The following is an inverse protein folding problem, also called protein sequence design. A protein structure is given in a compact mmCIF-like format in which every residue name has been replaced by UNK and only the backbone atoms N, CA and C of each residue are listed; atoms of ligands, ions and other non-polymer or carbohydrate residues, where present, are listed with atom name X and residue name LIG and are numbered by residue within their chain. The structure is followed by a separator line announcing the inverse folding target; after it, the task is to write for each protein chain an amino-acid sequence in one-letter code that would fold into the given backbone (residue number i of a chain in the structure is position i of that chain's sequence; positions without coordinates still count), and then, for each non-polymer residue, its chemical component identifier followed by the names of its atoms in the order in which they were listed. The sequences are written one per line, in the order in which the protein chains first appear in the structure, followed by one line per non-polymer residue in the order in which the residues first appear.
data_IF_456556799447
#
_entry.id   IF_456556799447
#
_cell.length_a   1.000
_cell.length_b   1.000
_cell.length_c   1.000
_cell.angle_alpha   90.00
_cell.angle_beta   90.00
_cell.angle_gamma   90.00
#
_symmetry.space_group_name_H-M   'P 1'
#
loop_
_entity.id
_entity.type
_entity.pdbx_description
1 polymer ?
#
# COMPACT_ATOMS: atom_id res chain seq x y z
N UNK A 1 5.90 -6.12 30.18
CA UNK A 1 4.89 -6.00 29.27
C UNK A 1 5.04 -6.75 27.97
N UNK A 2 4.08 -8.29 27.76
CA UNK A 2 4.14 -8.94 26.66
C UNK A 2 3.20 -8.52 25.58
N UNK A 3 3.21 -8.04 24.35
CA UNK A 3 1.75 -7.60 23.54
C UNK A 3 1.88 -8.85 21.82
N UNK A 4 1.15 -9.39 22.26
CA UNK A 4 0.54 -10.35 21.01
C UNK A 4 -0.12 -9.40 19.51
N UNK A 5 0.19 -9.48 18.31
CA UNK A 5 -0.06 -8.75 17.32
C UNK A 5 -0.65 -10.06 16.80
N UNK A 6 -2.42 -9.79 16.09
CA UNK A 6 -2.39 -10.87 15.44
C UNK A 6 -2.69 -10.52 13.51
N UNK A 7 -1.82 -11.11 13.17
CA UNK A 7 -1.68 -10.53 11.70
C UNK A 7 -0.04 -10.29 11.16
N UNK A 8 0.23 -10.58 9.74
CA UNK A 8 1.44 -10.36 9.80
C UNK A 8 1.34 -9.40 8.64
N UNK A 9 0.96 -7.99 8.56
CA UNK A 9 0.21 -6.86 8.06
C UNK A 9 0.94 -5.70 8.19
N UNK A 10 1.70 -4.86 7.40
CA UNK A 10 2.11 -3.44 7.48
C UNK A 10 1.51 -3.15 8.61
N UNK A 11 0.39 -3.24 9.33
CA UNK A 11 -0.05 -1.76 10.65
C UNK A 11 0.74 -2.89 11.64
N UNK A 12 0.26 -4.17 11.74
CA UNK A 12 1.36 -4.89 12.73
C UNK A 12 3.10 -5.04 13.10
N UNK A 13 2.87 -4.70 11.54
CA UNK A 13 4.84 -4.46 11.78
C UNK A 13 5.02 -3.05 11.94
N UNK A 14 4.71 -2.15 11.65
CA UNK A 14 4.43 -0.83 11.93
C UNK A 14 4.48 -0.63 13.97
N UNK A 15 3.19 -1.06 14.28
CA UNK A 15 2.89 -0.91 15.98
C UNK A 15 4.50 -1.59 16.37
N UNK A 16 4.76 -3.08 16.15
CA UNK A 16 5.42 -3.61 16.67
C UNK A 16 6.92 -2.66 17.25
N UNK A 17 7.48 -2.07 15.79
CA UNK A 17 8.94 -1.33 15.31
C UNK A 17 8.47 -0.43 16.33
N UNK A 18 7.58 0.15 16.73
CA UNK A 18 7.19 1.43 17.38
C UNK A 18 7.54 0.84 19.13
N UNK A 19 6.74 -0.45 19.17
CA UNK A 19 6.80 -0.77 20.53
C UNK A 19 8.07 -1.03 21.38
N UNK A 20 8.76 -1.88 20.40
CA UNK A 20 9.95 -2.26 20.42
C UNK A 20 10.74 -0.96 20.77
N UNK A 21 10.88 -0.22 20.45
CA UNK A 21 11.74 1.32 20.33
C UNK A 21 11.07 1.31 21.66
N UNK A 22 10.11 1.41 22.78
CA UNK A 22 9.84 1.59 23.49
C UNK A 22 10.05 0.50 24.63
N UNK A 23 10.82 -0.66 24.31
CA UNK A 23 11.41 -1.66 25.28
C UNK A 23 10.00 -2.51 25.74
N UNK A 24 9.05 -2.52 24.81
CA UNK A 24 7.90 -3.55 25.39
C UNK A 24 8.03 -4.89 24.49
N UNK A 25 8.16 -6.26 24.75
CA UNK A 25 8.36 -7.41 24.26
C UNK A 25 6.50 -7.40 23.05
N UNK A 26 7.11 -8.05 22.05
CA UNK A 26 5.88 -7.93 20.54
C UNK A 26 6.32 -9.43 20.44
N UNK A 27 5.02 -10.22 20.25
CA UNK A 27 5.16 -11.49 19.27
C UNK A 27 3.90 -10.97 18.10
N UNK A 28 4.47 -11.25 16.98
CA UNK A 28 3.44 -11.65 15.40
C UNK A 28 3.13 -12.76 15.21
N UNK A 29 2.01 -13.18 15.39
CA UNK A 29 1.34 -14.15 15.23
C UNK A 29 0.60 -14.05 13.95
N UNK A 30 0.91 -15.16 13.01
CA UNK A 30 -0.18 -15.28 11.89
C UNK A 30 -0.14 -16.47 11.46
N UNK A 31 -1.45 -16.91 10.73
CA UNK A 31 -1.84 -18.08 9.73
C UNK A 31 -1.19 -18.38 8.28
N UNK A 32 -0.88 -16.78 7.73
CA UNK A 32 -0.46 -16.72 6.75
C UNK A 32 0.91 -17.14 6.01
N UNK A 33 1.30 -17.56 4.72
CA UNK A 33 2.58 -17.61 3.76
C UNK A 33 3.16 -16.02 3.81
N UNK A 34 3.91 -16.09 4.07
CA UNK A 34 4.65 -14.48 4.15
C UNK A 34 4.48 -14.18 2.33
N UNK A 35 4.87 -15.15 1.90
CA UNK A 35 5.18 -14.95 0.22
C UNK A 35 4.52 -13.90 -1.08
N UNK A 36 3.15 -13.24 -0.62
CA UNK A 36 2.18 -12.68 -1.17
C UNK A 36 2.47 -11.16 -1.17
N UNK A 37 3.17 -10.86 0.31
CA UNK A 37 3.54 -9.25 0.34
C UNK A 37 4.90 -9.17 0.01
N UNK A 38 5.98 -9.31 -0.55
CA UNK A 38 7.59 -9.18 -0.58
C UNK A 38 7.91 -8.62 -2.16
N UNK A 39 7.06 -9.62 -3.10
CA UNK A 39 6.89 -9.28 -4.56
C UNK A 39 6.43 -8.73 -5.29
N UNK A 40 5.19 -7.68 -4.02
CA UNK A 40 3.98 -6.94 -4.91
C UNK A 40 4.58 -5.88 -5.64
N UNK A 41 3.92 -5.42 -6.94
CA UNK A 41 4.10 -4.05 -7.89
C UNK A 41 2.84 -3.15 -6.42
N UNK A 42 2.43 -3.15 -6.03
CA UNK A 42 1.62 -2.47 -5.10
C UNK A 42 2.31 -0.87 -4.50
N UNK A 43 1.55 0.50 -4.87
CA UNK A 43 2.27 1.06 -3.50
C UNK A 43 1.42 1.58 -2.77
N UNK A 44 1.64 2.49 -1.59
CA UNK A 44 0.99 3.29 -0.93
C UNK A 44 1.56 5.21 -0.97
N UNK A 45 0.60 5.37 -0.51
CA UNK A 45 0.30 6.97 -0.27
C UNK A 45 0.16 7.20 0.90
N UNK A 46 1.35 7.81 1.58
CA UNK A 46 1.60 8.46 3.20
C UNK A 46 1.30 9.95 2.97
N UNK A 47 0.49 10.34 4.11
CA UNK A 47 0.44 11.56 4.29
C UNK A 47 1.94 12.40 5.04
N UNK A 48 1.99 13.85 4.52
CA UNK A 48 3.11 14.40 5.25
C UNK A 48 3.23 13.57 6.58
N UNK A 49 2.41 14.07 7.64
CA UNK A 49 2.39 13.85 8.86
C UNK A 49 2.66 12.87 9.18
N UNK A 50 2.03 11.48 8.43
CA UNK A 50 2.53 10.17 8.89
C UNK A 50 3.77 10.03 8.46
N UNK A 51 3.79 10.24 7.65
CA UNK A 51 5.56 9.72 7.02
C UNK A 51 6.58 10.69 8.20
N UNK A 52 6.39 11.91 8.53
CA UNK A 52 6.88 12.39 9.47
C UNK A 52 7.19 11.94 11.15
N UNK A 53 5.49 11.34 11.14
CA UNK A 53 6.02 10.24 11.99
C UNK A 53 6.52 8.81 12.25
N UNK A 54 6.42 8.29 11.09
CA UNK A 54 7.09 7.39 10.49
C UNK A 54 8.93 7.58 10.69
N UNK A 55 9.30 8.54 10.05
CA UNK A 55 10.22 9.16 9.83
C UNK A 55 11.40 9.23 11.53
N UNK A 56 10.40 9.59 12.39
CA UNK A 56 11.04 9.61 14.05
C UNK A 56 11.10 8.39 14.87
N UNK A 57 10.31 7.27 14.36
CA UNK A 57 10.20 6.03 15.10
C UNK A 57 10.76 4.88 13.81
N UNK A 58 11.22 5.09 12.96
CA UNK A 58 11.59 3.88 12.27
C UNK A 58 12.77 4.59 11.42
N UNK A 59 14.06 3.34 11.54
CA UNK A 59 15.25 4.18 11.25
C UNK A 59 15.03 3.40 9.80
N UNK A 60 15.73 4.21 8.30
CA UNK A 60 15.80 4.10 7.09
C UNK A 60 14.53 4.31 6.14
N UNK A 61 13.66 5.15 7.04
CA UNK A 61 12.05 5.35 6.12
C UNK A 61 12.29 6.47 4.78
N UNK A 62 13.19 7.44 5.53
CA UNK A 62 13.89 8.35 4.94
C UNK A 62 14.24 7.87 3.06
N UNK A 63 14.92 6.81 2.81
CA UNK A 63 15.48 6.67 1.76
C UNK A 63 13.87 5.92 0.70
N UNK A 64 12.94 5.82 1.12
CA UNK A 64 11.63 4.96 0.67
C UNK A 64 10.97 5.72 -0.09
N UNK A 65 10.44 6.96 0.44
CA UNK A 65 9.38 7.59 0.34
C UNK A 65 9.97 8.79 -0.58
N UNK A 66 8.81 8.61 -1.81
CA UNK A 66 9.39 9.76 -3.10
C UNK A 66 8.22 10.89 -2.67
N UNK A 67 8.64 12.36 -3.03
CA UNK A 67 7.96 13.51 -2.45
C UNK A 67 6.89 13.69 -3.96
N UNK A 68 5.31 13.56 -3.19
CA UNK A 68 4.97 14.03 -3.91
C UNK A 68 3.91 15.99 -4.02
N UNK A 69 4.56 16.62 -5.05
CA UNK A 69 4.29 18.30 -4.79
C UNK A 69 3.03 18.95 -4.76
N UNK A 70 2.34 18.09 -6.00
CA UNK A 70 0.74 18.71 -6.64
C UNK A 70 -0.01 17.23 -6.91
N UNK A 71 -1.23 17.59 -6.68
CA UNK A 71 -1.82 16.15 -7.26
C UNK A 71 -2.85 17.21 -8.54
N UNK A 72 -2.84 16.66 -9.56
CA UNK A 72 -4.01 16.80 -10.74
C UNK A 72 -4.76 16.03 -10.93
N UNK A 73 -5.96 16.64 -11.08
CA UNK A 73 -7.21 15.93 -11.39
C UNK A 73 -8.08 15.98 -12.75
N UNK A 74 -7.70 15.24 -13.64
CA UNK A 74 -8.73 15.60 -14.92
C UNK A 74 -10.13 14.50 -15.17
N UNK A 75 -10.92 15.19 -16.14
CA UNK A 75 -11.89 14.26 -16.85
C UNK A 75 -11.42 14.36 -18.44
N UNK A 76 -11.99 12.93 -18.82
CA UNK A 76 -11.76 12.73 -20.01
C UNK A 76 -12.92 13.21 -21.01
N UNK A 77 -14.15 13.27 -20.12
CA UNK A 77 -15.14 14.43 -21.67
C UNK A 77 -14.78 15.50 -22.01
N UNK A 78 -13.80 16.27 -21.37
CA UNK A 78 -13.41 17.14 -21.67
C UNK A 78 -11.85 17.22 -22.19
N UNK A 79 -11.35 16.56 -23.56
CA UNK A 79 -9.90 16.39 -23.40
C UNK A 79 -9.32 17.34 -22.55
N UNK A 80 -8.99 16.96 -21.72
CA UNK A 80 -7.67 17.82 -21.04
C UNK A 80 -7.73 18.86 -19.80
N UNK A 81 -9.22 19.17 -19.77
CA UNK A 81 -9.33 19.86 -18.73
C UNK A 81 -9.69 19.35 -17.06
N UNK A 82 -8.30 20.18 -16.63
CA UNK A 82 -7.70 20.21 -15.39
C UNK A 82 -9.42 20.47 -14.63
N UNK A 83 -9.61 19.68 -13.59
CA UNK A 83 -10.76 20.07 -12.76
C UNK A 83 -10.44 20.64 -11.37
N UNK A 84 -9.31 19.95 -10.92
CA UNK A 84 -8.66 20.80 -9.43
C UNK A 84 -7.20 19.79 -9.71
N UNK A 85 -6.45 21.31 -8.51
CA UNK A 85 -5.10 21.03 -8.51
C UNK A 85 -5.07 21.26 -6.90
N UNK A 86 -4.38 19.74 -6.19
CA UNK A 86 -3.77 20.07 -4.84
C UNK A 86 -2.37 20.42 -4.82
N UNK A 87 -2.57 22.04 -4.09
CA UNK A 87 -0.93 22.52 -4.03
C UNK A 87 -0.92 22.77 -2.85
N UNK A 88 0.23 22.49 -1.96
CA UNK A 88 0.39 22.81 -0.92
C UNK A 88 1.64 23.59 -0.98
N UNK A 89 1.25 25.08 -0.52
CA UNK A 89 2.78 25.95 -0.91
C UNK A 89 3.69 25.89 -0.10
N UNK A 90 4.10 25.36 0.55
CA UNK A 90 5.20 25.28 1.37
C UNK A 90 5.30 23.33 2.11
N UNK A 91 4.38 22.66 1.79
CA UNK A 91 4.79 20.89 2.48
C UNK A 91 4.72 20.13 1.21
N UNK A 92 5.00 18.96 1.45
CA UNK A 92 4.70 17.58 0.83
C UNK A 92 3.42 17.36 0.82
N UNK A 93 2.89 16.94 -0.21
CA UNK A 93 1.51 16.64 -0.58
C UNK A 93 1.00 14.95 0.93
N UNK A 94 1.51 14.32 0.05
CA UNK A 94 2.46 13.10 0.49
C UNK A 94 3.40 12.41 -0.24
N UNK A 95 3.85 10.96 0.80
CA UNK A 95 4.75 10.69 0.14
C UNK A 95 4.51 9.14 -0.48
N UNK A 96 5.15 8.66 -1.98
CA UNK A 96 4.64 7.41 -2.38
C UNK A 96 5.61 6.27 -1.93
N UNK A 97 5.40 5.40 -1.57
CA UNK A 97 6.68 4.05 -1.24
C UNK A 97 6.03 3.06 -1.87
N UNK A 98 6.83 2.42 -2.49
CA UNK A 98 6.57 0.29 -2.91
C UNK A 98 6.03 0.01 -1.56
N UNK A 99 5.09 -0.63 -1.58
CA UNK A 99 4.62 -1.59 -0.62
C UNK A 99 5.84 -2.27 -0.18
N UNK A 100 5.82 -3.23 -0.83
CA UNK A 100 7.50 -4.51 -0.66
C UNK A 100 8.40 -3.79 0.08
N UNK A 101 8.78 -2.67 -0.34
CA UNK A 101 9.92 -2.17 0.32
C UNK A 101 9.88 -1.50 1.34
N UNK A 102 8.54 -1.13 2.19
CA UNK A 102 8.40 -0.49 2.95
C UNK A 102 8.04 -1.70 3.81
N UNK A 103 7.45 -2.72 3.36
CA UNK A 103 7.05 -4.09 4.35
C UNK A 103 8.51 -5.06 4.71
N UNK A 104 9.51 -4.84 3.63
CA UNK A 104 10.76 -5.54 4.00
C UNK A 104 11.60 -4.79 5.24
N UNK A 105 11.27 -3.14 4.45
CA UNK A 105 12.31 -2.63 5.81
C UNK A 105 11.54 -3.07 7.17
N UNK A 106 10.56 -2.75 7.70
CA UNK A 106 9.63 -3.16 8.72
C UNK A 106 10.26 -4.39 9.35
N UNK A 107 10.54 -5.79 8.32
CA UNK A 107 10.52 -6.86 9.00
C UNK A 107 12.20 -7.20 9.41
N UNK A 108 13.27 -6.19 8.86
CA UNK A 108 14.57 -5.92 8.94
C UNK A 108 14.79 -6.13 10.87
N UNK A 109 14.00 -5.92 11.45
CA UNK A 109 14.17 -5.52 12.79
C UNK A 109 14.30 -6.97 13.34
N UNK A 110 15.59 -7.32 13.87
CA UNK A 110 15.92 -8.78 14.42
C UNK A 110 15.43 -8.75 15.68
N UNK A 111 14.55 -7.95 16.66
CA UNK A 111 13.92 -8.19 17.74
C UNK A 111 12.62 -8.46 17.20
N UNK A 112 12.31 -8.44 15.78
CA UNK A 112 10.96 -8.99 15.98
C UNK A 112 10.71 -10.50 16.01
N UNK A 113 9.89 -11.08 16.50
CA UNK A 113 9.34 -12.26 17.13
C UNK A 113 8.57 -13.08 16.12
N UNK A 114 8.37 -13.77 14.74
CA UNK A 114 6.94 -14.11 14.75
C UNK A 114 6.84 -15.69 14.85
N UNK A 115 6.05 -15.55 15.00
CA UNK A 115 5.58 -17.52 15.58
C UNK A 115 4.40 -17.86 14.48
N UNK A 116 4.28 -18.54 13.55
CA UNK A 116 3.60 -19.41 12.79
C UNK A 116 2.39 -20.39 13.54
N UNK A 117 1.45 -20.25 13.67
CA UNK A 117 0.29 -21.20 14.10
C UNK A 117 -0.32 -21.47 12.93
N UNK A 118 -0.68 -22.98 12.62
CA UNK A 118 -1.46 -23.02 11.62
C UNK A 118 -2.94 -23.19 11.82
N UNK A 119 -3.29 -23.15 13.35
CA UNK A 119 -4.41 -23.04 13.77
C UNK A 119 -4.74 -22.39 14.60
N UNK A 120 -4.94 -21.20 14.91
CA UNK A 120 -5.18 -20.47 16.28
C UNK A 120 -5.93 -20.08 16.97
N UNK A 121 -6.78 -20.12 18.06
CA UNK A 121 -8.08 -19.43 18.60
C UNK A 121 -7.38 -18.81 19.54
N UNK A 122 -8.51 -18.44 20.82
CA UNK A 122 -7.90 -17.33 22.03
C UNK A 122 -7.24 -18.20 22.81
N UNK A 123 -7.78 -19.54 22.56
CA UNK A 123 -7.21 -20.51 24.10
C UNK A 123 -5.87 -21.11 24.26
N UNK A 124 -5.84 -21.07 22.58
CA UNK A 124 -4.19 -21.16 22.31
C UNK A 124 -3.07 -19.82 23.04
N UNK A 125 -3.74 -18.74 22.48
CA UNK A 125 -3.34 -17.49 22.54
C UNK A 125 -3.41 -17.35 23.98
N UNK A 126 -4.24 -17.32 25.05
CA UNK A 126 -4.53 -17.25 26.18
C UNK A 126 -3.25 -18.12 26.83
N UNK A 127 -3.12 -19.46 26.84
CA UNK A 127 -2.26 -19.73 27.37
C UNK A 127 -0.73 -19.60 27.41
N UNK A 128 0.09 -18.12 26.61
CA UNK A 128 0.90 -17.88 26.10
C UNK A 128 1.11 -16.40 26.66
N UNK A 129 0.41 -16.59 28.01
CA UNK A 129 0.19 -15.11 28.84
C UNK A 129 0.71 -13.65 28.38
N UNK A 130 -0.32 -13.36 27.14
CA UNK A 130 0.01 -12.16 26.85
C UNK A 130 -0.45 -11.15 27.75
N UNK A 131 -0.01 -9.89 28.40
CA UNK A 131 -1.22 -9.00 28.77
C UNK A 131 -2.16 -8.14 27.39
N UNK A 132 -1.41 -7.82 26.53
CA UNK A 132 -2.27 -7.65 25.69
C UNK A 132 -2.62 -8.29 24.25
N UNK A 133 -3.78 -8.72 23.43
CA UNK A 133 -3.60 -9.02 22.48
C UNK A 133 -4.03 -8.03 21.32
N UNK A 134 -3.56 -7.70 20.16
CA UNK A 134 -3.93 -6.18 19.26
C UNK A 134 -4.40 -7.47 17.65
N UNK A 135 -5.39 -7.74 17.69
CA UNK A 135 -6.16 -8.25 16.28
C UNK A 135 -6.27 -7.41 15.26
N UNK A 136 -5.76 -7.29 14.00
CA UNK A 136 -6.11 -6.67 12.51
C UNK A 136 -5.54 -7.61 11.17
N UNK A 137 -6.17 -8.86 11.79
CA UNK A 137 -6.91 -9.46 11.03
C UNK A 137 -8.30 -10.19 10.17
N UNK A 138 -9.12 -9.35 9.45
CA UNK A 138 -10.35 -9.63 9.21
C UNK A 138 -10.85 -10.89 9.38
N UNK A 139 -10.27 -11.64 8.29
CA UNK A 139 -10.64 -13.66 8.75
C UNK A 139 -10.39 -14.46 9.37
N UNK A 140 -9.81 -14.17 11.15
CA UNK A 140 -9.48 -15.06 12.00
C UNK A 140 -10.75 -15.58 12.76
N UNK A 141 -10.49 -17.06 13.30
CA UNK A 141 -11.43 -17.31 14.11
C UNK A 141 -11.82 -16.32 15.19
N UNK A 142 -10.84 -15.54 15.86
CA UNK A 142 -11.06 -14.57 16.80
C UNK A 142 -11.92 -13.02 16.22
N UNK A 143 -11.64 -13.06 14.83
CA UNK A 143 -12.58 -11.37 14.12
C UNK A 143 -14.14 -12.29 14.41
N UNK A 144 -13.71 -13.16 13.89
CA UNK A 144 -15.49 -14.00 13.31
C UNK A 144 -15.97 -14.46 15.32
N UNK A 145 -15.30 -14.77 16.01
CA UNK A 145 -16.14 -14.85 17.40
C UNK A 145 -16.65 -12.93 18.00
N UNK A 146 -15.69 -12.58 17.88
CA UNK A 146 -16.12 -10.48 18.80
C UNK A 146 -16.38 -9.94 17.66
N UNK A 147 -16.51 -10.21 16.08
CA UNK A 147 -17.32 -8.99 15.50
C UNK A 147 -17.92 -9.75 14.58
N UNK A 148 -19.35 -9.43 14.87
CA UNK A 148 -20.52 -10.82 14.58
C UNK A 148 -21.13 -9.79 13.33
N UNK A 149 -21.29 -8.68 13.30
CA UNK A 149 -21.90 -7.86 12.27
C UNK A 149 -20.74 -7.15 11.13
N UNK A 150 -20.68 -8.07 10.30
CA UNK A 150 -19.82 -7.32 9.18
C UNK A 150 -20.63 -6.72 7.59
N UNK A 151 -20.72 -5.43 7.51
CA UNK A 151 -21.32 -4.51 6.37
C UNK A 151 -20.12 -5.15 5.66
N UNK A 152 -20.50 -5.72 4.11
CA UNK A 152 -19.91 -6.45 2.95
C UNK A 152 -20.74 -5.45 1.72
N UNK A 153 -20.09 -4.97 0.99
CA UNK A 153 -20.63 -3.96 -0.31
C UNK A 153 -19.53 -4.66 -1.50
N UNK A 154 -19.80 -5.57 -2.56
CA UNK A 154 -19.03 -5.89 -3.27
C UNK A 154 -19.40 -4.83 -4.69
N UNK A 155 -18.49 -3.88 -5.05
CA UNK A 155 -18.51 -2.79 -6.22
C UNK A 155 -18.35 -3.91 -7.40
N UNK A 156 -17.89 -4.63 -7.41
CA UNK A 156 -17.89 -5.22 -8.57
C UNK A 156 -16.50 -4.60 -10.01
N UNK A 157 -15.96 -4.47 -9.18
CA UNK A 157 -14.68 -3.65 -9.94
C UNK A 157 -13.65 -3.93 -9.37
N UNK A 158 -12.33 -4.24 -10.67
CA UNK A 158 -10.66 -4.34 -9.88
C UNK A 158 -10.42 -3.21 -10.08
N UNK A 159 -8.81 -3.15 -9.51
CA UNK A 159 -7.98 -2.20 -9.30
C UNK A 159 -6.89 -3.00 -10.38
N UNK A 160 -6.48 -2.46 -11.13
CA UNK A 160 -4.85 -3.17 -11.95
C UNK A 160 -4.08 -1.96 -11.70
N UNK A 161 -2.71 -2.50 -10.95
CA UNK A 161 -1.65 -1.76 -10.78
C UNK A 161 -0.44 -2.46 -11.54
N UNK A 162 0.37 -1.54 -12.22
CA UNK A 162 1.69 -1.99 -12.38
C UNK A 162 2.88 -0.57 -12.34
N UNK A 163 3.98 -1.31 -12.48
CA UNK A 163 5.32 0.32 -12.57
C UNK A 163 5.82 0.08 -14.22
N UNK A 164 5.59 1.39 -14.61
CA UNK A 164 6.55 1.61 -15.89
C UNK A 164 7.83 2.48 -15.09
N UNK A 165 8.73 2.49 -16.28
CA UNK A 165 9.98 2.49 -16.02
C UNK A 165 9.83 3.45 -17.68
N UNK A 166 10.43 4.58 -17.13
CA UNK A 166 10.58 5.98 -18.27
C UNK A 166 11.83 6.70 -18.27
N UNK A 167 11.97 7.18 -19.08
CA UNK A 167 13.56 8.42 -19.44
C UNK A 167 12.97 9.14 -17.83
N UNK A 168 13.92 10.05 -17.77
CA UNK A 168 14.15 10.66 -16.26
C UNK A 168 13.77 12.11 -16.66
N UNK A 169 12.52 12.36 -15.81
CA UNK A 169 12.38 13.63 -15.80
C UNK A 169 11.74 14.33 -14.60
N UNK A 170 11.70 15.40 -14.15
CA UNK A 170 11.14 16.08 -13.08
C UNK A 170 9.95 15.20 -12.74
N UNK A 171 9.38 14.24 -11.53
CA UNK A 171 8.32 13.30 -11.90
C UNK A 171 7.80 13.21 -10.01
N UNK A 172 6.79 14.96 -9.91
CA UNK A 172 6.53 15.03 -8.53
C UNK A 172 5.21 15.20 -8.47
N UNK A 173 4.77 15.24 -9.65
CA UNK A 173 3.33 15.46 -10.03
C UNK A 173 2.45 14.32 -9.80
N UNK A 174 1.51 14.01 -9.00
CA UNK A 174 0.44 12.67 -9.15
C UNK A 174 -0.28 12.85 -9.96
N UNK A 175 -0.86 12.48 -10.91
CA UNK A 175 -2.02 12.83 -12.16
C UNK A 175 -3.27 11.61 -11.84
N UNK A 176 -4.34 12.34 -11.60
CA UNK A 176 -5.88 10.95 -12.10
C UNK A 176 -6.49 11.86 -13.01
N UNK A 177 -6.65 10.14 -13.94
CA UNK A 177 -7.78 11.10 -14.72
C UNK A 177 -8.97 9.97 -14.56
N UNK A 178 -10.18 10.65 -14.48
CA UNK A 178 -11.78 10.18 -14.58
C UNK A 178 -11.88 9.79 -16.19
N UNK A 179 -12.20 8.59 -16.10
CA UNK A 179 -12.41 8.21 -17.65
C UNK A 179 -14.00 7.22 -17.32
N UNK A 180 -14.52 6.49 -18.44
CA UNK A 180 -15.57 6.42 -18.22
C UNK A 180 -15.59 4.52 -18.61
N UNK A 181 -14.36 4.51 -18.47
CA UNK A 181 -14.18 3.09 -17.63
C UNK A 181 -13.66 2.94 -15.93
N UNK A 182 -13.41 3.83 -15.59
CA UNK A 182 -12.79 4.45 -14.41
C UNK A 182 -11.70 4.80 -14.64
N UNK A 183 -10.92 5.39 -12.89
CA UNK A 183 -10.14 6.29 -12.47
C UNK A 183 -8.84 5.83 -13.33
N UNK A 184 -8.10 6.16 -14.15
CA UNK A 184 -6.28 6.17 -13.47
C UNK A 184 -5.72 6.68 -13.38
N UNK A 185 -4.87 6.80 -12.39
CA UNK A 185 -3.97 7.19 -11.72
C UNK A 185 -1.78 7.06 -12.13
N UNK A 186 -1.34 8.12 -12.34
CA UNK A 186 -0.34 8.11 -12.55
C UNK A 186 0.65 8.84 -11.44
N UNK A 187 0.87 8.13 -10.58
CA UNK A 187 1.41 7.97 -9.33
C UNK A 187 3.44 7.84 -9.11
N UNK A 188 4.13 9.31 -9.06
CA UNK A 188 5.31 8.88 -8.96
C UNK A 188 6.10 8.02 -7.99
N UNK A 189 7.06 7.31 -8.43
CA UNK A 189 7.62 6.60 -7.50
C UNK A 189 9.32 6.87 -7.90
N UNK A 190 9.89 7.81 -8.45
CA UNK A 190 11.17 8.32 -8.84
C UNK A 190 10.99 9.42 -9.76
N UNK A 191 12.06 9.70 -10.04
CA UNK A 191 12.40 10.19 -11.71
C UNK A 191 12.34 9.44 -12.83
N UNK A 192 12.18 8.31 -12.89
CA UNK A 192 12.19 7.17 -14.24
C UNK A 192 11.45 6.18 -13.44
N UNK A 193 10.64 6.35 -12.96
CA UNK A 193 9.90 5.01 -12.00
C UNK A 193 8.06 5.69 -11.57
N UNK A 194 7.39 5.38 -12.14
CA UNK A 194 6.04 5.84 -12.09
C UNK A 194 4.92 4.89 -11.96
N UNK A 195 4.07 4.45 -10.91
CA UNK A 195 3.24 3.30 -10.49
C UNK A 195 1.91 3.97 -11.24
N UNK A 196 1.08 3.04 -12.26
CA UNK A 196 -0.31 3.13 -12.68
C UNK A 196 -0.79 2.33 -11.83
N UNK A 197 -2.16 3.06 -11.30
CA UNK A 197 -3.77 2.72 -11.30
C UNK A 197 -4.60 2.25 -11.71
N UNK A 198 -5.24 1.68 -12.16
CA UNK A 198 -6.17 1.75 -13.08
C UNK A 198 -7.54 1.29 -12.10
N UNK A 199 -9.00 1.70 -11.70
CA UNK A 199 -9.65 0.88 -11.80
C UNK A 199 -10.63 0.87 -12.54
N UNK A 200 -11.11 -0.58 -12.76
CA UNK A 200 -12.20 -0.62 -14.26
C UNK A 200 -13.35 -1.56 -13.38
N UNK A 201 -14.63 -0.66 -13.16
CA UNK A 201 -15.96 -1.46 -13.24
C UNK A 201 -16.10 -2.78 -13.68
N UNK A 202 -15.37 -3.81 -13.67
CA UNK A 202 -15.36 -5.00 -14.16
C UNK A 202 -14.75 -6.07 -13.08
N UNK A 203 -14.93 -7.18 -13.32
CA UNK A 203 -14.05 -8.77 -12.69
C UNK A 203 -13.51 -8.77 -13.55
N UNK A 204 -13.11 -8.46 -14.68
CA UNK A 204 -12.32 -9.43 -15.79
C UNK A 204 -10.82 -9.19 -15.01
N UNK A 205 -9.70 -9.85 -15.03
CA UNK A 205 -8.52 -9.82 -14.87
C UNK A 205 -7.95 -8.85 -16.18
N UNK A 206 -6.74 -8.13 -16.34
CA UNK A 206 -6.30 -7.28 -17.21
C UNK A 206 -5.12 -7.84 -17.44
N UNK A 207 -4.74 -8.08 -18.99
CA UNK A 207 -2.97 -8.71 -19.15
C UNK A 207 -2.51 -7.11 -19.27
N UNK A 208 -1.16 -7.80 -19.57
CA UNK A 208 -0.44 -6.40 -19.51
C UNK A 208 -0.04 -5.80 -20.84
N UNK A 209 -0.96 -5.93 -21.92
CA UNK A 209 -0.80 -5.78 -23.34
C UNK A 209 -2.26 -4.75 -23.00
N UNK A 210 -3.23 -4.92 -22.47
CA UNK A 210 -4.72 -4.03 -22.35
C UNK A 210 -4.18 -2.96 -21.39
N UNK A 211 -3.39 -3.13 -20.37
CA UNK A 211 -3.08 -1.93 -19.50
C UNK A 211 -2.31 -0.97 -20.25
N UNK A 212 -1.26 -1.73 -21.04
CA UNK A 212 -0.17 -0.66 -21.23
C UNK A 212 -1.06 -0.13 -22.61
N UNK A 213 -2.30 -0.46 -23.29
CA UNK A 213 -2.94 0.63 -24.68
C UNK A 213 -4.18 1.67 -23.13
N UNK A 214 -4.02 1.25 -22.60
CA UNK A 214 -4.76 2.37 -21.82
C UNK A 214 -3.93 3.41 -21.14
N UNK A 215 -3.29 2.91 -20.42
CA UNK A 215 -1.51 3.60 -20.38
C UNK A 215 -1.55 4.65 -21.66
N UNK A 216 -0.99 3.68 -22.27
CA UNK A 216 -0.26 4.78 -23.69
C UNK A 216 -1.59 5.91 -23.84
N UNK A 217 -2.76 5.58 -23.85
CA UNK A 217 -3.86 6.51 -24.29
C UNK A 217 -4.40 7.72 -23.61
N UNK A 218 -3.24 7.93 -21.90
CA UNK A 218 -3.91 8.99 -21.53
C UNK A 218 -2.16 9.12 -20.81
N UNK A 219 -1.51 8.48 -21.41
CA UNK A 219 -0.43 9.32 -21.11
C UNK A 219 0.51 9.96 -21.86
N UNK A 220 0.55 11.63 -21.35
CA UNK A 220 1.36 12.39 -22.34
C UNK A 220 2.53 13.02 -21.94
N UNK A 221 3.41 12.30 -20.86
CA UNK A 221 4.32 13.09 -20.21
C UNK A 221 5.69 12.13 -20.33
N UNK A 222 5.27 10.95 -19.97
CA UNK A 222 6.14 9.58 -19.84
C UNK A 222 6.40 8.61 -21.25
N UNK A 223 7.80 8.72 -21.53
CA UNK A 223 8.75 7.75 -22.38
C UNK A 223 7.99 6.36 -21.91
N UNK A 224 7.87 5.69 -21.92
CA UNK A 224 8.16 4.69 -21.21
C UNK A 224 9.28 3.46 -21.99
N UNK A 225 10.02 2.67 -21.35
CA UNK A 225 11.00 1.98 -21.47
C UNK A 225 10.50 0.49 -21.13
N UNK A 226 9.66 0.54 -20.10
CA UNK A 226 9.94 -0.90 -19.52
C UNK A 226 8.32 -1.33 -18.91
N UNK A 227 7.68 -2.32 -18.72
CA UNK A 227 6.08 -1.82 -17.80
C UNK A 227 6.21 -3.13 -17.22
N UNK A 228 6.21 -3.21 -15.54
CA UNK A 228 6.14 -4.58 -14.88
C UNK A 228 5.16 -5.45 -15.45
N UNK A 229 4.69 -6.46 -14.41
CA UNK A 229 3.95 -7.32 -14.88
C UNK A 229 2.72 -6.94 -13.97
N UNK A 230 1.47 -7.24 -14.06
CA UNK A 230 0.52 -6.62 -13.59
C UNK A 230 -0.80 -7.00 -13.06
N UNK A 231 -0.58 -6.74 -11.99
CA UNK A 231 -1.24 -7.00 -10.51
C UNK A 231 -2.71 -6.64 -9.97
N UNK A 232 -3.81 -7.55 -10.07
CA UNK A 232 -5.09 -7.26 -9.87
C UNK A 232 -5.67 -7.13 -8.80
N UNK A 233 -6.87 -5.88 -7.85
CA UNK A 233 -6.91 -6.59 -6.27
C UNK A 233 -8.60 -6.12 -6.91
N UNK A 234 -9.53 -6.76 -5.94
CA UNK A 234 -10.56 -6.40 -5.56
C UNK A 234 -11.29 -6.63 -4.39
#
# INVERSE_FOLDING_TARGET
MNICLLGNNLTNLVLANILLKKKINVDIISQAKPSLLTNTVRTIAISNENYKFLKENIKGISNLGWPTEKIKIYSDKNKSSELFEFKNNNQKNFYLLKYSALYNLMKKNKFLKFIKLKNYNLDVIRKRNYDLIINSEQNNPITKKYFQKKIEKNYKSLAHTAIIDHKKIENKIATQIFTKKGPIAFLPLSNNQTSIVFSNNSTKLMDKLSLLQIINKYNHQYKINKISDVESVG
#
